data_IF_774066667860
#
_entry.id   IF_774066667860
#
_cell.length_a   1.000
_cell.length_b   1.000
_cell.length_c   1.000
_cell.angle_alpha   90.00
_cell.angle_beta   90.00
_cell.angle_gamma   90.00
#
_symmetry.space_group_name_H-M   'P 1'
#
loop_
_entity.id
_entity.type
_entity.pdbx_description
1 polymer ?
#
# COMPACT_ATOMS: atom_id res chain seq x y z
N UNK A 1 6.84 -12.91 -16.45
CA UNK A 1 7.11 -13.93 -15.84
C UNK A 1 5.95 -14.61 -15.15
N UNK A 2 4.99 -14.87 -15.99
CA UNK A 2 3.60 -15.57 -14.99
C UNK A 2 3.33 -16.42 -14.36
N UNK A 3 2.91 -16.88 -13.73
CA UNK A 3 2.70 -18.42 -13.31
C UNK A 3 3.35 -19.82 -13.07
N UNK A 4 3.79 -19.64 -12.32
CA UNK A 4 4.93 -20.95 -12.05
C UNK A 4 3.90 -21.58 -10.82
N UNK A 5 3.17 -21.04 -10.03
CA UNK A 5 2.66 -21.99 -8.50
C UNK A 5 1.46 -21.39 -8.76
N UNK A 6 0.72 -22.52 -8.17
CA UNK A 6 -0.84 -22.94 -8.46
C UNK A 6 -1.39 -22.23 -7.19
N UNK A 7 -2.41 -21.80 -7.02
CA UNK A 7 -3.30 -21.01 -5.60
C UNK A 7 -3.26 -22.23 -4.92
N UNK A 8 -3.97 -23.49 -5.57
CA UNK A 8 -4.35 -24.56 -4.02
C UNK A 8 -2.71 -25.02 -3.65
N UNK A 9 -1.88 -25.12 -4.08
CA UNK A 9 -0.56 -25.03 -3.47
C UNK A 9 0.25 -23.62 -2.17
N UNK A 10 0.04 -22.55 -2.51
CA UNK A 10 0.53 -21.62 -1.96
C UNK A 10 -0.62 -21.17 -0.71
N UNK A 11 -2.23 -21.52 -0.94
CA UNK A 11 -2.98 -21.30 0.08
C UNK A 11 -2.77 -22.46 1.32
N UNK A 12 -2.66 -23.68 0.68
CA UNK A 12 -2.35 -24.99 1.49
C UNK A 12 -0.92 -24.55 2.61
N UNK A 13 0.45 -24.04 1.77
CA UNK A 13 1.17 -23.44 2.63
C UNK A 13 1.04 -22.05 3.28
N UNK A 14 0.09 -21.52 3.55
CA UNK A 14 -0.06 -20.68 4.25
C UNK A 14 -0.85 -20.74 5.50
N UNK A 15 -1.54 -21.95 5.46
CA UNK A 15 -2.03 -22.34 6.91
C UNK A 15 -0.99 -22.56 7.36
N UNK A 16 0.25 -22.88 7.69
CA UNK A 16 1.36 -23.59 8.16
C UNK A 16 2.69 -22.76 8.14
N UNK A 17 2.91 -21.66 7.10
CA UNK A 17 3.61 -20.50 7.24
C UNK A 17 3.94 -19.60 8.33
N UNK A 18 4.96 -19.54 8.74
CA UNK A 18 5.18 -18.09 9.88
C UNK A 18 5.91 -17.25 9.74
N UNK A 19 6.09 -15.75 10.17
CA UNK A 19 6.81 -14.98 9.61
C UNK A 19 6.87 -14.36 8.53
N UNK A 20 8.07 -14.43 7.99
CA UNK A 20 9.00 -14.21 6.72
C UNK A 20 8.37 -15.12 5.41
N UNK A 21 7.73 -16.17 5.52
CA UNK A 21 7.83 -17.13 4.69
C UNK A 21 6.09 -16.52 4.37
N UNK A 22 5.30 -16.05 5.34
CA UNK A 22 3.77 -15.95 4.78
C UNK A 22 3.96 -14.80 3.98
N UNK A 23 4.70 -13.60 3.88
CA UNK A 23 4.72 -12.51 3.22
C UNK A 23 5.67 -12.92 1.81
N UNK A 24 6.28 -13.80 1.92
CA UNK A 24 7.11 -14.37 0.52
C UNK A 24 5.89 -15.45 -0.14
N UNK A 25 5.08 -16.27 0.93
CA UNK A 25 3.65 -16.88 0.13
C UNK A 25 2.98 -15.87 -0.66
N UNK A 26 2.24 -14.90 -0.15
CA UNK A 26 1.21 -14.17 -0.34
C UNK A 26 2.18 -13.16 -1.79
N UNK A 27 3.27 -12.67 -1.68
CA UNK A 27 3.73 -12.04 -2.75
C UNK A 27 3.75 -12.98 -3.92
N UNK A 28 3.70 -14.70 -3.80
CA UNK A 28 3.78 -15.79 -5.03
C UNK A 28 2.28 -15.80 -5.20
N UNK A 29 1.32 -15.34 -4.37
CA UNK A 29 -0.17 -15.30 -4.65
C UNK A 29 -0.66 -13.72 -5.58
N UNK A 30 0.10 -13.35 -5.79
CA UNK A 30 0.22 -12.24 -6.28
C UNK A 30 0.49 -12.68 -7.95
N UNK A 31 1.24 -12.63 -7.85
CA UNK A 31 1.84 -13.67 -8.96
C UNK A 31 1.15 -15.43 -9.46
N UNK A 32 0.65 -15.75 -9.21
CA UNK A 32 0.34 -17.71 -8.89
C UNK A 32 -0.69 -17.47 -10.14
N UNK A 33 -1.34 -19.39 -10.63
CA UNK A 33 -2.30 -19.60 -11.81
C UNK A 33 -3.60 -19.81 -10.97
N UNK A 34 -4.52 -19.61 -10.96
CA UNK A 34 -5.84 -19.85 -10.48
C UNK A 34 -6.94 -19.04 -10.29
N UNK A 35 -7.73 -18.99 -10.09
CA UNK A 35 -8.99 -18.23 -9.75
C UNK A 35 -10.00 -18.84 -8.08
N UNK A 36 -8.71 -19.20 -7.76
CA UNK A 36 -9.16 -18.94 -6.31
C UNK A 36 -8.75 -17.70 -5.19
N UNK A 37 -7.56 -17.84 -5.73
CA UNK A 37 -6.34 -17.05 -4.82
C UNK A 37 -7.37 -15.45 -4.30
N UNK A 38 -7.91 -15.20 -5.21
CA UNK A 38 -9.28 -13.61 -5.44
C UNK A 38 -10.07 -13.91 -3.94
N UNK A 39 -10.55 -15.07 -4.30
CA UNK A 39 -11.65 -15.39 -3.06
C UNK A 39 -11.08 -15.59 -1.93
N UNK A 40 -10.03 -16.24 -1.83
CA UNK A 40 -9.18 -16.76 -0.47
C UNK A 40 -8.62 -15.25 0.52
N UNK A 41 -8.02 -14.69 -0.70
CA UNK A 41 -7.56 -13.33 -0.55
C UNK A 41 -8.33 -12.13 0.84
N UNK A 42 -9.52 -12.40 -0.24
CA UNK A 42 -10.62 -11.48 0.22
C UNK A 42 -10.94 -12.15 1.88
N UNK A 43 -11.16 -13.24 1.61
CA UNK A 43 -11.27 -13.69 3.31
C UNK A 43 -10.18 -13.64 4.10
N UNK A 44 -9.28 -13.77 4.02
CA UNK A 44 -8.06 -13.70 4.15
C UNK A 44 -7.79 -11.72 5.36
N UNK A 45 -8.16 -10.96 4.28
CA UNK A 45 -8.74 -9.75 5.26
C UNK A 45 -9.54 -9.69 6.28
N UNK A 46 -10.05 -10.78 6.37
CA UNK A 46 -11.03 -10.88 8.16
C UNK A 46 -10.00 -11.50 8.99
N UNK A 47 -8.66 -11.51 8.65
CA UNK A 47 -8.08 -12.28 9.81
C UNK A 47 -7.38 -11.64 10.79
N UNK A 48 -7.63 -11.60 12.06
CA UNK A 48 -7.08 -11.08 13.68
C UNK A 48 -5.58 -10.65 13.13
N UNK A 49 -4.94 -11.15 12.21
CA UNK A 49 -3.22 -10.66 12.54
C UNK A 49 -2.90 -9.21 11.33
N UNK A 50 -2.44 -8.27 12.03
CA UNK A 50 -2.59 -7.03 11.11
C UNK A 50 -1.60 -7.40 9.72
N UNK A 51 -0.77 -7.85 10.00
CA UNK A 51 0.21 -8.34 8.67
C UNK A 51 -0.24 -9.28 7.97
N UNK A 52 -1.16 -10.22 8.20
CA UNK A 52 -1.81 -11.19 7.45
C UNK A 52 -2.49 -10.19 6.01
N UNK A 53 -3.66 -9.29 6.87
CA UNK A 53 -4.49 -8.30 5.96
C UNK A 53 -3.55 -7.73 5.48
N UNK A 54 -2.79 -6.75 5.80
CA UNK A 54 -1.53 -5.75 4.67
C UNK A 54 -1.32 -6.80 3.59
N UNK A 55 -0.42 -7.97 4.21
CA UNK A 55 -0.24 -9.15 2.84
C UNK A 55 -1.38 -9.36 1.61
N UNK A 56 -2.78 -9.67 2.47
CA UNK A 56 -3.43 -10.11 1.47
C UNK A 56 -4.21 -9.04 0.44
N UNK A 57 -4.27 -7.77 1.25
CA UNK A 57 -4.60 -6.26 0.46
C UNK A 57 -3.54 -6.41 -1.07
N UNK A 58 -2.19 -6.61 -0.55
CA UNK A 58 -1.41 -6.44 -1.24
C UNK A 58 -1.28 -7.10 -2.30
N UNK A 59 -1.00 -8.64 -2.26
CA UNK A 59 -1.50 -9.51 -3.21
C UNK A 59 -2.66 -9.35 -4.10
N UNK A 60 -3.68 -9.11 -3.14
CA UNK A 60 -5.51 -8.72 -3.72
C UNK A 60 -5.33 -7.52 -5.19
N UNK A 61 -4.68 -6.34 -4.84
CA UNK A 61 -4.21 -5.39 -5.31
C UNK A 61 -3.68 -6.09 -6.92
N UNK A 62 -2.37 -6.35 -6.50
CA UNK A 62 -1.22 -6.67 -7.22
C UNK A 62 -2.49 -7.89 -8.30
N UNK A 63 -3.07 -8.69 -8.38
CA UNK A 63 -3.72 -9.65 -8.50
C UNK A 63 -4.79 -9.25 -9.05
N UNK A 64 -5.65 -8.44 -8.95
CA UNK A 64 -6.92 -8.21 -9.16
C UNK A 64 -6.64 -6.39 -10.18
N UNK A 65 -6.09 -5.60 -9.61
CA UNK A 65 -6.21 -4.36 -10.06
C UNK A 65 -7.19 -3.91 -9.58
N UNK A 66 -7.97 -3.00 -10.65
CA UNK A 66 -9.52 -2.31 -10.16
C UNK A 66 -10.61 -3.28 -9.49
N UNK A 67 -10.43 -4.29 -10.04
CA UNK A 67 -11.31 -5.23 -9.37
C UNK A 67 -11.18 -5.36 -7.65
N UNK A 68 -10.03 -4.86 -6.97
CA UNK A 68 -9.65 -4.99 -5.73
C UNK A 68 -10.20 -3.87 -4.82
N UNK A 69 -10.56 -2.50 -5.64
CA UNK A 69 -11.31 -1.27 -5.07
C UNK A 69 -11.82 -1.25 -3.81
N UNK A 70 -13.41 -2.03 -4.02
CA UNK A 70 -14.04 -2.34 -2.96
C UNK A 70 -13.53 -2.95 -1.09
N UNK A 71 -12.36 -3.63 -1.91
CA UNK A 71 -11.90 -3.85 -0.34
C UNK A 71 -10.84 -3.34 0.18
N UNK A 72 -9.87 -2.66 -0.61
CA UNK A 72 -8.91 -1.28 -0.47
C UNK A 72 -9.74 -0.24 0.27
N UNK A 73 -10.86 0.15 -0.33
CA UNK A 73 -11.54 1.53 0.14
C UNK A 73 -12.43 1.21 1.55
N UNK A 74 -12.52 -0.15 1.86
CA UNK A 74 -12.82 -0.95 3.20
C UNK A 74 -12.01 -0.77 3.93
N UNK A 75 -10.53 -0.72 3.75
CA UNK A 75 -9.54 -0.98 4.33
C UNK A 75 -8.77 0.27 5.32
N UNK A 76 -9.20 1.31 4.23
CA UNK A 76 -8.91 2.33 4.70
C UNK A 76 -9.42 2.95 5.88
N UNK A 77 -10.74 2.44 5.77
CA UNK A 77 -11.69 2.34 8.09
C UNK A 77 -11.06 1.23 8.99
N UNK A 78 -10.16 0.51 8.56
CA UNK A 78 -9.59 -0.38 9.39
C UNK A 78 -9.17 0.44 10.73
N UNK A 79 -8.59 -0.44 11.93
CA UNK A 79 -7.87 0.24 13.08
C UNK A 79 -6.77 0.07 12.51
N UNK A 80 -6.13 -0.59 12.31
CA UNK A 80 -4.55 -1.20 11.92
C UNK A 80 -4.08 0.28 10.64
N UNK A 81 -3.01 0.80 11.27
CA UNK A 81 -2.40 1.81 10.38
C UNK A 81 -1.68 1.52 9.74
N UNK A 82 -1.26 0.42 9.47
CA UNK A 82 0.17 -0.32 8.27
C UNK A 82 -1.04 -0.86 7.42
N UNK A 83 -2.59 -1.42 7.97
CA UNK A 83 -3.38 -1.65 7.12
C UNK A 83 -4.09 -0.56 6.19
N UNK A 84 -4.45 0.78 6.78
CA UNK A 84 -4.58 2.08 6.03
C UNK A 84 -3.78 2.32 5.09
N UNK A 85 -2.40 2.15 5.32
CA UNK A 85 -0.98 2.91 4.82
C UNK A 85 -1.14 2.02 3.27
N UNK A 86 -0.89 0.22 3.90
CA UNK A 86 -1.15 -0.04 2.35
C UNK A 86 -2.50 -0.30 1.58
N UNK A 87 -3.95 -0.17 1.76
CA UNK A 87 -4.89 -0.09 1.02
C UNK A 87 -4.54 1.91 0.63
N UNK A 88 -3.94 2.70 1.13
CA UNK A 88 -3.96 3.98 0.27
C UNK A 88 -2.78 3.73 -0.86
N UNK A 89 -1.78 3.07 -0.39
CA UNK A 89 -1.10 3.23 -1.41
C UNK A 89 -1.45 2.20 -2.49
N UNK A 90 -2.03 0.94 -2.02
CA UNK A 90 -2.43 0.43 -3.75
C UNK A 90 -3.83 0.80 -4.25
N UNK A 91 -4.57 1.55 -3.66
CA UNK A 91 -5.42 2.80 -4.63
C UNK A 91 -5.00 3.42 -5.47
N UNK A 92 -3.80 4.07 -4.81
CA UNK A 92 -2.69 5.07 -5.81
C UNK A 92 -2.04 4.67 -7.05
N UNK A 93 -1.97 3.38 -6.95
CA UNK A 93 -1.40 2.13 -8.28
C UNK A 93 -2.65 1.98 -9.04
N UNK A 94 -3.54 1.19 -8.26
CA UNK A 94 -4.41 0.31 -8.90
C UNK A 94 -5.89 0.41 -8.62
N UNK A 95 -6.72 1.47 -7.84
CA UNK A 95 -7.79 1.63 -7.72
C UNK A 95 -8.60 2.34 -8.87
N UNK A 96 -9.86 2.66 -8.43
CA UNK A 96 -10.43 3.24 -9.49
C UNK A 96 -11.27 4.63 -8.68
N UNK A 97 -11.91 5.13 -9.45
CA UNK A 97 -12.30 6.44 -9.16
C UNK A 97 -13.49 6.36 -8.19
N UNK A 98 -13.89 4.83 -8.24
CA UNK A 98 -15.41 4.75 -7.27
C UNK A 98 -14.65 4.68 -5.60
N UNK A 99 -13.27 5.09 -5.66
CA UNK A 99 -12.69 4.84 -3.77
C UNK A 99 -12.71 5.97 -3.42
N UNK A 100 -12.89 7.11 -4.15
CA UNK A 100 -12.51 9.24 -3.89
C UNK A 100 -13.34 9.07 -2.46
N UNK A 101 -14.68 8.78 -1.63
CA UNK A 101 -15.07 9.16 -0.83
C UNK A 101 -14.64 8.57 0.15
N UNK A 102 -13.94 7.48 0.25
CA UNK A 102 -13.22 6.74 1.24
C UNK A 102 -11.79 7.01 1.02
N UNK A 103 -11.10 7.62 0.21
CA UNK A 103 -9.54 8.11 0.04
C UNK A 103 -9.63 9.70 1.12
N UNK A 104 -10.52 10.70 0.70
CA UNK A 104 -10.88 11.64 1.14
C UNK A 104 -11.58 11.81 2.80
N UNK A 105 -12.49 11.34 2.50
CA UNK A 105 -12.73 10.71 4.23
C UNK A 105 -11.54 10.14 5.37
N UNK A 106 -10.97 9.40 4.82
CA UNK A 106 -9.31 8.71 5.64
C UNK A 106 -8.43 9.70 5.23
N UNK A 107 -8.44 10.75 4.64
CA UNK A 107 -6.98 11.82 4.41
C UNK A 107 -7.43 12.77 5.23
N UNK A 108 -8.74 13.36 5.22
CA UNK A 108 -9.14 14.08 6.46
C UNK A 108 -9.02 13.72 7.76
N UNK A 109 -9.37 12.87 8.00
CA UNK A 109 -9.45 12.28 9.31
C UNK A 109 -7.93 12.07 9.71
N UNK A 110 -7.26 11.82 8.81
CA UNK A 110 -5.51 11.13 8.91
C UNK A 110 -4.77 12.90 9.52
N UNK A 111 -5.44 13.70 8.76
CA UNK A 111 -4.72 15.41 8.72
C UNK A 111 -5.46 15.70 9.62
N UNK A 112 -6.64 15.71 10.40
CA UNK A 112 -7.12 16.40 11.42
C UNK A 112 -6.73 15.62 12.79
N UNK A 113 -5.75 14.68 12.51
CA UNK A 113 -5.60 14.40 13.95
C UNK A 113 -4.43 14.87 14.55
N UNK A 114 -4.46 15.47 16.26
CA UNK A 114 -4.00 16.04 17.03
C UNK A 114 -2.05 15.49 17.38
N UNK A 115 -2.08 14.45 16.99
CA UNK A 115 -0.80 13.68 17.60
C UNK A 115 -0.50 12.66 16.50
N UNK A 116 0.08 12.95 15.06
CA UNK A 116 0.35 12.58 13.97
C UNK A 116 1.21 11.85 13.83
N UNK A 117 2.29 12.08 14.18
CA UNK A 117 3.83 11.82 14.10
C UNK A 117 4.12 10.52 14.69
N UNK A 118 3.29 9.38 15.40
CA UNK A 118 3.71 8.21 15.50
C UNK A 118 2.08 7.23 14.53
N UNK A 119 1.37 7.77 14.01
CA UNK A 119 0.31 7.09 13.31
C UNK A 119 -0.06 7.46 11.67
N UNK A 120 1.16 7.99 11.56
CA UNK A 120 1.45 8.75 9.86
C UNK A 120 2.57 8.14 9.14
N UNK A 121 2.27 7.33 8.28
CA UNK A 121 3.62 6.68 7.13
C UNK A 121 3.75 8.07 6.48
N UNK A 122 4.87 8.41 5.95
CA UNK A 122 5.49 9.23 5.37
C UNK A 122 4.63 8.90 3.52
N UNK A 123 4.49 7.81 3.07
CA UNK A 123 3.58 7.81 1.93
C UNK A 123 2.20 7.95 1.88
N UNK A 124 1.58 7.95 3.04
CA UNK A 124 0.39 8.02 2.75
C UNK A 124 -0.42 9.38 2.27
N UNK A 125 0.13 10.87 2.13
CA UNK A 125 0.28 11.84 1.93
C UNK A 125 0.44 11.77 0.35
N UNK A 126 1.53 11.18 -0.44
CA UNK A 126 1.93 11.16 -1.55
C UNK A 126 1.12 10.39 -2.01
N UNK A 127 0.45 8.83 -1.81
CA UNK A 127 -0.64 8.20 -2.12
C UNK A 127 -2.04 8.65 -2.64
N UNK A 128 -2.51 9.62 -1.75
CA UNK A 128 -4.07 10.44 -1.92
C UNK A 128 -3.33 11.20 -2.97
N UNK A 129 -2.50 12.14 -3.16
CA UNK A 129 -1.80 12.71 -3.98
C UNK A 129 -2.37 12.01 -5.54
N UNK A 130 -1.38 11.17 -5.32
CA UNK A 130 -0.95 10.30 -6.58
C UNK A 130 -2.67 9.60 -7.01
N UNK A 131 -3.63 8.87 -5.73
CA UNK A 131 -4.43 8.60 -6.12
C UNK A 131 -5.75 9.75 -7.12
N UNK A 132 -5.31 11.07 -6.49
CA UNK A 132 -6.01 12.19 -6.92
C UNK A 132 -5.89 12.75 -8.07
N UNK A 133 -4.46 13.09 -8.61
CA UNK A 133 -3.96 13.01 -9.66
C UNK A 133 -4.42 12.42 -10.55
N UNK A 134 -4.12 10.81 -10.70
CA UNK A 134 -4.58 9.69 -11.51
C UNK A 134 -6.18 9.80 -12.11
N UNK A 135 -7.07 10.07 -11.09
CA UNK A 135 -8.69 10.59 -11.38
C UNK A 135 -8.87 11.75 -11.92
N UNK A 136 -8.34 12.40 -11.46
CA UNK A 136 -8.40 14.30 -11.73
C UNK A 136 -9.53 14.62 -10.66
N UNK A 137 -9.06 14.37 -9.56
CA UNK A 137 -9.32 14.52 -7.96
C UNK A 137 -8.33 15.67 -7.45
N UNK A 138 -7.35 16.09 -7.95
CA UNK A 138 -6.81 16.78 -7.05
C UNK A 138 -6.83 18.10 -6.69
N UNK A 139 -8.20 18.69 -7.15
CA UNK A 139 -8.78 19.86 -6.46
C UNK A 139 -8.76 19.90 -5.00
N UNK A 140 -9.69 18.54 -4.83
CA UNK A 140 -10.27 17.96 -3.35
C UNK A 140 -9.36 18.01 -2.31
N UNK A 141 -8.44 17.40 -2.77
CA UNK A 141 -6.99 16.67 -2.05
C UNK A 141 -6.35 18.28 -1.19
N UNK A 142 -6.43 19.25 -2.62
CA UNK A 142 -5.86 20.91 -2.45
C UNK A 142 -6.75 21.03 -0.95
N UNK A 143 -8.12 21.00 -1.03
CA UNK A 143 -9.04 21.73 -0.37
C UNK A 143 -8.83 20.92 1.00
N UNK A 144 -8.60 19.64 1.00
CA UNK A 144 -8.36 18.68 1.92
C UNK A 144 -6.91 19.39 2.81
N UNK A 145 -6.03 19.44 2.00
CA UNK A 145 -4.99 19.71 2.77
C UNK A 145 -4.53 21.54 3.27
N UNK A 146 -5.83 22.45 2.61
CA UNK A 146 -5.75 23.35 3.01
C UNK A 146 -6.09 23.71 4.10
N UNK A 147 -7.63 22.81 4.26
CA UNK A 147 -8.08 22.83 5.34
C UNK A 147 -7.21 22.57 6.96
N UNK A 148 -6.01 21.47 6.54
CA UNK A 148 -5.41 21.40 7.48
C UNK A 148 -3.68 21.54 7.69
N UNK A 149 -3.88 22.64 6.96
CA UNK A 149 -2.17 23.09 6.45
C UNK A 149 -1.53 23.45 8.10
N UNK A 150 -2.13 24.09 8.90
CA UNK A 150 -1.29 24.34 10.32
C UNK A 150 -1.54 23.02 10.96
N UNK A 151 -1.47 21.70 10.82
CA UNK A 151 -1.39 20.58 11.28
C UNK A 151 -0.22 19.68 10.65
N UNK A 152 0.58 20.60 9.42
CA UNK A 152 1.34 19.62 8.91
C UNK A 152 2.41 20.39 9.35
N UNK A 153 3.42 18.91 9.17
CA UNK A 153 4.54 18.86 10.03
C UNK A 153 5.79 19.62 8.83
N UNK A 154 6.87 20.76 9.24
CA UNK A 154 7.59 21.22 8.64
C UNK A 154 8.13 20.63 7.24
N UNK A 155 8.58 19.84 7.20
CA UNK A 155 8.69 18.38 6.12
C UNK A 155 7.86 18.37 5.26
N UNK A 156 6.67 17.76 5.84
CA UNK A 156 5.42 17.65 4.80
C UNK A 156 5.53 19.08 3.94
N UNK A 157 5.05 20.06 4.87
CA UNK A 157 5.09 21.70 4.12
C UNK A 157 6.23 22.36 3.32
N UNK A 158 7.25 21.46 3.64
CA UNK A 158 8.51 22.12 2.25
C UNK A 158 8.24 20.92 1.23
N UNK A 159 7.89 19.49 1.40
CA UNK A 159 7.73 18.42 0.45
C UNK A 159 6.68 19.06 -0.68
N UNK A 160 5.42 19.80 0.47
CA UNK A 160 4.19 20.04 -0.62
C UNK A 160 4.76 21.54 -1.73
N UNK A 161 5.58 21.99 -1.14
CA UNK A 161 6.58 23.32 -1.71
C UNK A 161 6.73 23.17 -2.92
N UNK A 162 7.82 22.10 -2.73
CA UNK A 162 8.74 21.54 -3.59
C UNK A 162 7.86 20.71 -4.61
N UNK A 163 6.92 19.94 -4.52
CA UNK A 163 6.24 19.02 -5.43
C UNK A 163 5.02 19.32 -5.69
N UNK A 164 4.26 20.28 -5.30
CA UNK A 164 2.95 21.48 -5.38
C UNK A 164 2.89 22.36 -5.35
N UNK A 165 3.77 23.16 -6.20
CA UNK A 165 4.02 24.91 -5.68
C UNK A 165 2.06 25.39 -6.66
N UNK A 166 2.29 25.16 -7.28
CA UNK A 166 0.60 25.52 -7.72
C UNK A 166 -0.01 25.29 -6.64
N UNK A 167 -0.02 24.63 -5.47
CA UNK A 167 -1.02 24.93 -4.37
C UNK A 167 -0.99 26.22 -3.42
N UNK A 168 -0.14 27.42 -4.05
CA UNK A 168 0.51 28.40 -2.91
C UNK A 168 0.09 29.48 -3.68
N UNK A 169 0.10 29.72 -4.96
CA UNK A 169 -0.40 30.94 -5.60
C UNK A 169 0.05 32.03 -5.51
N UNK A 170 1.31 31.74 -4.87
CA UNK A 170 2.61 32.98 -4.79
C UNK A 170 2.63 33.27 -3.18
N UNK A 171 1.24 32.75 -2.27
CA UNK A 171 1.39 32.85 -0.72
C UNK A 171 2.26 31.64 0.17
N UNK A 172 2.34 31.94 1.22
CA UNK A 172 2.97 31.09 2.37
C UNK A 172 2.42 29.89 2.62
N UNK A 173 1.16 29.63 2.04
CA UNK A 173 -0.32 28.79 2.54
C UNK A 173 -0.87 28.23 1.38
N UNK A 174 -1.54 27.25 1.71
CA UNK A 174 -2.30 27.03 -0.05
C UNK A 174 -4.10 27.64 0.19
N UNK A 175 -3.65 27.80 -0.75
CA UNK A 175 -5.15 28.68 -1.33
C UNK A 175 -6.05 27.70 -2.00
N UNK A 176 -7.27 27.86 -1.31
CA UNK A 176 -8.52 27.47 -1.26
C UNK A 176 -8.79 27.91 -3.31
N UNK A 177 -8.64 27.76 -4.50
CA UNK A 177 -8.64 28.34 -5.92
C UNK A 177 -9.18 26.80 -6.24
N UNK A 178 -10.17 27.46 -7.18
CA UNK A 178 -10.75 26.57 -7.70
C UNK A 178 -9.69 26.62 -8.88
N UNK A 179 -9.55 25.48 -9.48
CA UNK A 179 -8.49 25.03 -10.78
C UNK A 179 -7.16 25.23 -10.32
N UNK A 180 -6.40 24.99 -9.12
CA UNK A 180 -5.56 24.57 -8.59
C UNK A 180 -4.74 23.53 -9.85
N UNK A 181 -3.76 23.73 -10.15
CA UNK A 181 -2.89 22.30 -11.19
C UNK A 181 -2.29 21.33 -10.50
N UNK A 182 -2.64 20.32 -11.17
CA UNK A 182 -2.13 19.16 -10.74
C UNK A 182 -0.59 19.00 -10.39
N UNK A 183 0.02 18.33 -9.15
CA UNK A 183 1.90 18.13 -9.10
C UNK A 183 2.01 17.64 -10.21
N UNK A 184 3.55 18.57 -10.50
CA UNK A 184 4.09 17.78 -11.60
C UNK A 184 4.88 16.78 -11.34
N UNK A 185 5.53 16.25 -9.82
CA UNK A 185 5.79 15.00 -9.46
C UNK A 185 5.22 14.80 -8.43
N UNK A 186 5.00 12.97 -8.30
CA UNK A 186 4.76 12.88 -6.99
C UNK A 186 5.34 11.41 -6.56
N UNK A 187 6.34 11.42 -7.12
CA UNK A 187 6.75 9.90 -7.14
C UNK A 187 7.87 9.88 -6.03
N UNK A 188 8.94 10.89 -5.24
CA UNK A 188 8.83 10.95 -3.64
C UNK A 188 8.09 11.06 -2.66
N UNK A 189 9.03 10.48 -2.24
CA UNK A 189 8.12 10.49 -0.24
C UNK A 189 9.13 11.65 -0.18
N UNK A 190 8.05 11.98 1.11
CA UNK A 190 8.42 13.12 2.02
C UNK A 190 9.44 13.42 3.19
N UNK A 191 10.33 12.09 3.19
CA UNK A 191 11.50 12.13 3.87
C UNK A 191 12.49 11.17 3.22
N UNK A 192 12.36 11.53 1.71
CA UNK A 192 13.09 10.73 0.38
C UNK A 192 14.47 10.71 0.50
N UNK A 193 14.94 12.12 1.26
CA UNK A 193 16.16 12.66 1.52
C UNK A 193 17.07 12.28 2.69
N UNK A 194 16.49 11.62 3.49
CA UNK A 194 16.99 10.99 4.62
C UNK A 194 17.46 9.37 4.58
N UNK A 195 16.56 8.98 3.68
CA UNK A 195 16.86 7.33 3.16
C UNK A 195 17.95 7.44 2.01
N UNK A 196 18.13 7.99 0.78
CA UNK A 196 19.34 8.04 0.02
C UNK A 196 20.68 7.84 0.91
N UNK A 197 20.79 8.27 1.81
CA UNK A 197 22.25 7.80 2.65
C UNK A 197 22.15 6.23 3.36
N UNK A 198 21.03 5.32 2.81
CA UNK A 198 21.04 3.78 2.69
C UNK A 198 20.99 3.52 1.36
N UNK A 199 21.57 2.55 0.82
CA UNK A 199 21.07 1.84 -0.56
C UNK A 199 20.85 2.57 -1.93
N UNK A 200 22.21 2.01 -2.55
CA UNK A 200 21.40 1.29 -3.46
C UNK A 200 23.02 0.73 -4.47
N UNK A 201 22.93 -0.67 -4.32
CA UNK A 201 22.94 -1.84 -5.32
C UNK A 201 22.07 -1.67 -6.56
N UNK A 202 21.72 -1.75 -7.83
CA UNK A 202 20.88 -2.07 -8.60
C UNK A 202 21.42 -3.18 -9.04
N UNK A 203 20.86 -4.43 -8.34
CA UNK A 203 20.55 -6.09 -8.82
C UNK A 203 19.86 -6.07 -9.88
N UNK A 204 20.65 -7.04 -11.09
CA UNK A 204 20.16 -7.21 -12.61
C UNK A 204 19.23 -8.11 -11.59
N UNK A 205 17.66 -7.76 -13.00
CA UNK A 205 15.91 -8.28 -12.65
C UNK A 205 16.17 -9.85 -13.04
N UNK A 206 17.21 -10.58 -13.45
CA UNK A 206 17.31 -11.92 -13.63
C UNK A 206 17.68 -12.56 -12.28
N UNK A 207 18.54 -11.92 -12.01
CA UNK A 207 19.11 -12.35 -10.67
C UNK A 207 17.80 -12.63 -9.63
N UNK A 208 17.15 -11.07 -9.56
CA UNK A 208 16.05 -11.18 -8.19
C UNK A 208 14.79 -12.00 -8.78
N UNK A 209 14.52 -12.84 -10.01
CA UNK A 209 14.06 -13.37 -10.16
C UNK A 209 13.92 -15.07 -9.66
N UNK A 210 15.44 -14.99 -9.72
CA UNK A 210 15.80 -16.33 -9.66
C UNK A 210 16.10 -16.60 -8.08
N UNK A 211 16.44 -15.58 -7.46
CA UNK A 211 16.05 -15.30 -6.14
C UNK A 211 14.92 -15.45 -5.06
N UNK A 212 13.86 -14.66 -5.89
CA UNK A 212 12.26 -14.92 -5.39
C UNK A 212 11.91 -16.60 -5.42
N UNK A 213 12.45 -16.82 -6.41
CA UNK A 213 11.69 -18.50 -6.66
C UNK A 213 12.53 -19.23 -5.39
N UNK A 214 13.70 -19.17 -5.05
CA UNK A 214 13.92 -19.51 -4.04
C UNK A 214 13.95 -19.28 -3.07
N UNK A 215 13.16 -18.56 -2.68
CA UNK A 215 12.74 -17.65 -1.79
C UNK A 215 11.11 -18.67 -1.45
N UNK A 216 10.54 -18.61 -2.37
CA UNK A 216 9.15 -19.63 -2.61
C UNK A 216 9.35 -21.05 -2.43
N UNK A 217 10.39 -21.30 -2.69
CA UNK A 217 10.42 -22.84 -2.26
C UNK A 217 11.16 -23.30 -1.36
N UNK A 218 11.89 -22.13 -0.19
CA UNK A 218 12.25 -22.46 1.27
C UNK A 218 10.69 -22.15 1.43
N UNK A 219 9.71 -21.44 1.56
CA UNK A 219 8.68 -21.11 2.23
C UNK A 219 8.07 -22.40 2.48
N UNK A 220 7.32 -22.98 0.89
CA UNK A 220 6.99 -24.36 1.07
C UNK A 220 7.30 -25.69 1.79
N UNK A 221 8.80 -25.49 1.52
CA UNK A 221 9.61 -26.43 2.29
C UNK A 221 9.24 -26.48 4.12
N UNK A 222 9.20 -25.41 4.16
CA UNK A 222 8.62 -24.57 5.87
C UNK A 222 8.22 -25.23 6.36
N UNK A 223 6.55 -24.55 5.64
CA UNK A 223 5.57 -24.63 5.50
C UNK A 223 5.08 -26.77 5.74
N UNK A 224 5.45 -27.24 4.52
CA UNK A 224 5.30 -28.71 4.61
C UNK A 224 6.38 -29.58 6.03
N UNK A 225 7.33 -29.14 6.58
CA UNK A 225 7.79 -29.09 8.00
C UNK A 225 7.06 -29.22 9.15
N UNK A 226 6.22 -27.92 9.24
CA UNK A 226 5.86 -27.39 9.89
C UNK A 226 4.17 -28.39 10.31
N UNK A 227 3.76 -28.25 9.08
CA UNK A 227 2.35 -29.19 8.86
C UNK A 227 2.47 -30.82 9.14
N UNK A 228 3.79 -31.15 9.06
CA UNK A 228 4.19 -32.47 9.41
C UNK A 228 4.09 -32.72 11.30
N UNK A 229 4.73 -31.70 11.73
CA UNK A 229 5.31 -31.68 12.97
C UNK A 229 3.99 -31.56 13.98
N UNK A 230 3.18 -30.40 13.39
CA UNK A 230 1.53 -30.16 13.80
C UNK A 230 1.31 -31.98 13.83
N UNK A 231 1.13 -32.52 12.99
CA UNK A 231 0.36 -33.72 12.58
C UNK A 231 0.86 -35.03 13.44
N UNK A 232 2.28 -34.70 13.69
CA UNK A 232 2.76 -35.61 14.75
C UNK A 232 2.80 -35.79 15.74
N UNK A 233 2.45 -34.41 16.40
CA UNK A 233 2.41 -34.44 17.72
C UNK A 233 0.45 -34.72 18.25
N UNK A 234 -0.47 -34.75 17.03
CA UNK A 234 -1.64 -35.19 17.27
C UNK A 234 -1.98 -36.70 17.36
#
# INVERSE_FOLDING_TARGET
MAGRWRDADLLRALRYAKGDDRAVLFNALADSVGSEAPIQLRGLYTSEMGAARSNALHALARRCGPAATDVLSEALRSRSIEVQGKAASELAESGTADAAEAVFEWLDRKLGRRRRETTWDPYELPSAIRFAVRHGLHAEVARIIAKHWAALDRDEQDWLRRTWPALFDGTDVPAIATGVRPPEQVQEDVYEDQRRGRAAKREEPEARAKQDDEYVRKALRNAERNRRRIESDD
#
